data_IF_308947596488
#
_entry.id   IF_308947596488
#
_cell.length_a   1.000
_cell.length_b   1.000
_cell.length_c   1.000
_cell.angle_alpha   90.00
_cell.angle_beta   90.00
_cell.angle_gamma   90.00
#
_symmetry.space_group_name_H-M   'P 1'
#
loop_
_entity.id
_entity.type
_entity.pdbx_description
1 polymer ?
#
# COMPACT_ATOMS: atom_id res chain seq x y z
N UNK A 1 23.56 11.11 -4.31
CA UNK A 1 23.42 9.71 -4.43
C UNK A 1 22.70 9.12 -5.56
N UNK A 2 23.05 8.04 -6.32
CA UNK A 2 22.67 7.20 -7.63
C UNK A 2 21.62 6.45 -6.73
N UNK A 3 19.99 6.38 -7.24
CA UNK A 3 18.92 5.46 -6.60
C UNK A 3 19.63 4.01 -6.74
N UNK A 4 20.26 3.22 -5.48
CA UNK A 4 20.32 1.74 -5.92
C UNK A 4 19.39 0.94 -6.92
N UNK A 5 19.98 0.06 -7.87
CA UNK A 5 18.94 -0.87 -8.73
C UNK A 5 18.27 -1.39 -8.40
N UNK A 6 16.72 -1.40 -8.90
CA UNK A 6 15.80 -2.01 -8.58
C UNK A 6 16.11 -3.29 -8.50
N UNK A 7 16.00 -4.32 -7.16
CA UNK A 7 15.99 -5.44 -7.23
C UNK A 7 14.43 -6.18 -7.23
N UNK A 8 13.85 -6.98 -8.28
CA UNK A 8 12.56 -7.68 -8.34
C UNK A 8 12.58 -8.38 -6.91
N UNK A 9 10.98 -8.43 -6.24
CA UNK A 9 11.01 -9.02 -5.18
C UNK A 9 11.41 -10.85 -5.25
N UNK A 10 11.61 -11.35 -4.24
CA UNK A 10 11.74 -13.01 -4.29
C UNK A 10 10.18 -13.29 -4.34
N UNK A 11 10.45 -14.57 -5.02
CA UNK A 11 9.14 -15.70 -4.86
C UNK A 11 8.20 -15.53 -3.31
N UNK A 12 9.36 -15.79 -2.26
CA UNK A 12 8.95 -16.14 -1.23
C UNK A 12 8.42 -14.43 -0.34
N UNK A 13 9.40 -13.82 -0.98
CA UNK A 13 8.96 -12.01 -0.47
C UNK A 13 7.51 -11.36 -1.56
N UNK A 14 7.28 -11.47 -2.66
CA UNK A 14 5.97 -11.83 -3.46
C UNK A 14 4.55 -12.17 -2.93
N UNK A 15 4.85 -13.37 -2.08
CA UNK A 15 3.95 -14.33 -1.56
C UNK A 15 3.35 -14.07 0.23
N UNK A 16 4.22 -13.23 0.65
CA UNK A 16 4.50 -13.04 1.98
C UNK A 16 4.40 -11.52 2.15
N UNK A 17 4.49 -10.60 1.23
CA UNK A 17 4.78 -9.47 1.85
C UNK A 17 3.74 -8.10 2.52
N UNK A 18 2.40 -8.65 1.59
CA UNK A 18 1.37 -8.13 2.29
C UNK A 18 0.25 -9.25 2.53
N UNK A 19 -0.38 -9.26 4.03
CA UNK A 19 -1.29 -10.23 4.87
C UNK A 19 -2.35 -9.48 5.53
N UNK A 20 -3.44 -10.02 5.69
CA UNK A 20 -4.48 -9.55 6.45
C UNK A 20 -6.15 -9.17 5.50
N UNK A 21 -5.34 -8.98 3.95
CA UNK A 21 -6.79 -9.21 3.13
C UNK A 21 -6.88 -10.40 2.83
N UNK A 22 -8.31 -11.16 2.41
CA UNK A 22 -8.69 -12.35 1.38
C UNK A 22 -7.54 -12.69 0.17
N UNK A 23 -7.36 -11.29 -0.50
CA UNK A 23 -7.18 -11.34 -1.53
C UNK A 23 -5.66 -11.60 -1.91
N UNK A 24 -4.72 -11.44 -0.55
CA UNK A 24 -3.31 -10.85 -0.36
C UNK A 24 -2.59 -10.57 -1.55
N UNK A 25 -2.65 -9.33 -2.04
CA UNK A 25 -1.77 -8.62 -3.09
C UNK A 25 -0.39 -9.13 -3.22
N UNK A 26 0.02 -9.17 -4.08
CA UNK A 26 1.82 -9.56 -4.90
C UNK A 26 2.19 -8.60 -4.71
N UNK A 27 3.50 -8.46 -3.96
CA UNK A 27 4.35 -7.71 -4.47
C UNK A 27 5.03 -7.84 -5.26
N UNK A 28 4.77 -6.85 -6.31
CA UNK A 28 5.69 -7.03 -8.24
C UNK A 28 6.85 -6.00 -7.78
N UNK A 29 6.88 -4.87 -7.27
CA UNK A 29 8.05 -4.43 -7.22
C UNK A 29 7.95 -2.94 -5.91
N UNK A 30 8.99 -2.73 -5.59
CA UNK A 30 9.16 -1.72 -4.57
C UNK A 30 9.81 -0.47 -4.59
N UNK A 31 10.17 0.93 -4.07
CA UNK A 31 11.46 1.22 -3.77
C UNK A 31 11.95 1.51 -2.99
N UNK A 32 11.62 0.54 -1.81
CA UNK A 32 12.89 0.51 -1.14
C UNK A 32 13.53 -0.27 -0.28
N UNK A 33 15.05 0.03 0.22
CA UNK A 33 15.78 -0.99 0.01
C UNK A 33 15.72 -1.93 1.34
N UNK A 34 15.80 -3.52 0.90
CA UNK A 34 15.94 -4.15 1.72
C UNK A 34 16.93 -4.90 2.26
N UNK A 35 17.61 -4.41 3.32
CA UNK A 35 18.65 -5.21 4.11
C UNK A 35 18.49 -6.85 4.49
N UNK A 36 19.49 -7.09 4.19
CA UNK A 36 19.46 -8.76 3.75
C UNK A 36 18.20 -9.69 5.12
N UNK A 37 17.76 -10.58 4.14
CA UNK A 37 17.25 -11.97 4.75
C UNK A 37 15.66 -11.52 5.91
N UNK A 38 16.01 -10.25 5.77
CA UNK A 38 14.11 -10.31 6.70
C UNK A 38 13.32 -9.28 5.92
N UNK A 39 12.39 -10.52 5.41
CA UNK A 39 11.12 -10.04 4.69
C UNK A 39 10.26 -9.64 5.64
N UNK A 40 9.97 -8.32 6.48
CA UNK A 40 9.18 -8.02 7.40
C UNK A 40 7.45 -8.04 6.31
N UNK A 41 6.67 -9.13 6.97
CA UNK A 41 5.59 -9.02 6.69
C UNK A 41 4.73 -7.72 7.32
N UNK A 42 3.76 -7.17 5.68
CA UNK A 42 3.31 -6.23 5.95
C UNK A 42 1.39 -6.15 6.10
N UNK A 43 1.10 -6.17 8.05
CA UNK A 43 -0.18 -5.96 7.94
C UNK A 43 -0.87 -5.18 7.14
N UNK A 44 -1.80 -5.70 6.33
CA UNK A 44 -3.09 -4.68 5.65
C UNK A 44 -4.38 -4.42 6.13
N UNK A 45 -4.64 -3.50 7.39
CA UNK A 45 -5.57 -3.44 8.44
C UNK A 45 -6.82 -2.48 7.81
N UNK A 46 -8.32 -2.61 7.93
CA UNK A 46 -9.24 -1.70 7.37
C UNK A 46 -9.01 -0.58 8.62
N UNK A 47 -9.43 0.96 8.01
CA UNK A 47 -9.39 2.17 8.99
C UNK A 47 -10.24 2.25 9.66
N UNK A 48 -10.96 1.74 10.71
CA UNK A 48 -11.86 1.75 11.56
C UNK A 48 -11.87 3.42 12.11
N UNK A 49 -11.64 3.91 13.34
CA UNK A 49 -11.25 4.79 13.87
C UNK A 49 -10.15 5.94 13.76
N UNK A 50 -10.76 6.32 12.31
CA UNK A 50 -9.51 7.46 12.17
C UNK A 50 -10.23 8.73 11.16
N UNK A 51 -9.34 9.83 11.53
CA UNK A 51 -10.28 11.50 10.69
C UNK A 51 -10.48 11.20 8.86
N UNK A 52 -9.39 10.22 8.81
CA UNK A 52 -9.81 10.25 7.04
C UNK A 52 -11.05 9.15 6.73
N UNK A 53 -11.51 8.23 7.62
CA UNK A 53 -12.98 7.99 6.87
C UNK A 53 -14.57 8.52 6.58
N UNK A 54 -14.43 9.63 7.35
CA UNK A 54 -15.42 10.76 6.96
C UNK A 54 -14.78 11.67 5.74
N UNK A 55 -13.73 11.76 5.88
CA UNK A 55 -12.84 12.88 4.74
C UNK A 55 -12.88 12.00 3.18
N UNK A 56 -12.71 10.56 3.31
CA UNK A 56 -12.35 10.16 1.98
C UNK A 56 -14.03 9.40 1.80
N UNK A 57 -15.28 8.79 2.52
CA UNK A 57 -16.52 8.94 2.33
C UNK A 57 -17.09 10.21 2.47
N UNK A 58 -16.69 10.97 2.28
CA UNK A 58 -17.23 12.12 1.44
C UNK A 58 -16.70 12.38 0.07
N UNK A 59 -17.89 11.81 -0.90
CA UNK A 59 -17.62 11.67 -2.21
C UNK A 59 -17.35 12.97 -3.46
N UNK A 60 -17.78 14.59 -2.58
CA UNK A 60 -17.65 15.75 -3.11
C UNK A 60 -16.07 16.18 -2.21
N UNK A 61 -16.15 15.27 -1.04
CA UNK A 61 -15.02 16.33 -0.44
C UNK A 61 -12.96 16.38 -0.62
N UNK A 62 -12.71 17.62 -0.09
CA UNK A 62 -11.69 17.60 -1.14
C UNK A 62 -10.21 16.59 -0.74
N UNK A 63 -10.60 16.00 0.32
CA UNK A 63 -9.14 14.80 -0.12
C UNK A 63 -9.43 13.97 -1.00
N UNK A 64 -10.68 13.42 -1.30
CA UNK A 64 -11.29 12.18 -2.23
C UNK A 64 -10.92 12.79 -3.57
N UNK A 65 -10.98 14.00 -4.14
CA UNK A 65 -11.27 15.24 -5.54
C UNK A 65 -9.43 14.86 -5.39
N UNK A 66 -8.64 15.92 -4.67
CA UNK A 66 -7.21 15.61 -4.72
C UNK A 66 -6.63 14.20 -4.87
N UNK A 67 -6.79 13.65 -4.87
CA UNK A 67 -6.36 12.08 -4.64
C UNK A 67 -6.93 11.86 -6.07
N UNK A 68 -7.74 12.02 -6.44
CA UNK A 68 -8.33 11.32 -8.13
C UNK A 68 -7.68 11.87 -8.89
N UNK A 69 -7.14 13.63 -8.13
CA UNK A 69 -6.79 14.30 -9.36
C UNK A 69 -5.58 14.20 -9.84
N UNK A 70 -4.68 13.61 -8.47
CA UNK A 70 -2.94 13.03 -8.58
C UNK A 70 -3.09 11.82 -9.45
N UNK A 71 -4.00 10.71 -9.79
CA UNK A 71 -3.74 9.31 -10.10
C UNK A 71 -4.47 9.50 -11.77
N UNK A 72 -4.90 11.12 -11.83
CA UNK A 72 -5.58 11.40 -13.16
C UNK A 72 -4.68 11.16 -14.18
N UNK A 73 -5.25 9.96 -14.98
CA UNK A 73 -4.47 9.51 -16.23
C UNK A 73 -3.65 8.24 -16.34
N UNK A 74 -3.50 7.46 -15.04
CA UNK A 74 -3.63 6.56 -14.60
C UNK A 74 -5.25 5.56 -15.04
N UNK A 75 -4.88 4.25 -15.26
CA UNK A 75 -6.30 3.56 -15.59
C UNK A 75 -6.64 2.57 -14.01
N UNK A 76 -6.95 3.52 -13.34
CA UNK A 76 -7.06 2.56 -12.09
C UNK A 76 -8.91 2.29 -11.66
N UNK A 77 -8.75 1.09 -11.46
CA UNK A 77 -10.38 1.06 -10.86
C UNK A 77 -10.42 0.84 -9.31
N UNK A 78 -9.58 0.94 -8.78
CA UNK A 78 -10.29 1.46 -7.06
C UNK A 78 -8.97 2.04 -6.49
N UNK A 79 -9.96 2.32 -5.42
CA UNK A 79 -8.40 3.35 -4.21
C UNK A 79 -9.11 2.90 -3.32
N UNK A 80 -8.27 2.31 -2.56
CA UNK A 80 -8.49 1.81 -1.00
C UNK A 80 -8.13 2.60 -0.46
N UNK A 81 -8.20 2.41 1.42
CA UNK A 81 -7.68 3.17 2.13
C UNK A 81 -7.31 2.46 3.13
N UNK A 82 -6.24 1.74 3.29
CA UNK A 82 -6.08 0.88 4.71
C UNK A 82 -4.76 1.31 5.78
N UNK A 83 -5.02 0.25 6.60
CA UNK A 83 -3.09 0.63 7.76
C UNK A 83 -2.38 -0.06 7.08
N UNK A 84 -0.69 0.30 7.25
CA UNK A 84 -0.23 -1.15 6.62
C UNK A 84 0.99 -0.38 7.61
N UNK A 85 1.29 -1.73 8.09
CA UNK A 85 2.81 -1.91 8.82
C UNK A 85 3.54 -3.37 9.25
N UNK A 86 4.53 -3.36 9.31
CA UNK A 86 5.07 -4.64 10.09
C UNK A 86 4.63 -5.26 10.96
N UNK A 87 4.59 -6.62 10.65
CA UNK A 87 3.78 -7.39 11.69
C UNK A 87 4.77 -7.83 12.92
N UNK A 88 6.11 -7.16 13.18
CA UNK A 88 7.09 -7.50 14.04
C UNK A 88 6.60 -7.33 15.50
N UNK A 89 6.33 -8.34 16.13
CA UNK A 89 6.08 -8.05 17.77
C UNK A 89 6.58 -6.90 18.40
N UNK A 90 7.54 -6.54 18.46
CA UNK A 90 8.34 -4.93 18.96
C UNK A 90 7.84 -4.03 18.66
N UNK A 91 6.80 -3.44 17.98
CA UNK A 91 6.76 -2.18 17.17
C UNK A 91 4.86 -1.95 17.60
N UNK A 92 4.21 -3.01 18.16
CA UNK A 92 2.71 -2.97 18.45
C UNK A 92 2.23 -1.78 18.61
N UNK A 93 3.18 -0.97 19.52
CA UNK A 93 2.88 0.23 19.95
C UNK A 93 3.05 1.92 19.03
N UNK A 94 3.45 1.27 17.47
CA UNK A 94 3.89 2.21 16.57
C UNK A 94 2.12 2.35 16.01
N UNK A 95 1.57 3.64 15.85
CA UNK A 95 0.05 3.50 15.29
C UNK A 95 0.68 3.44 13.95
N UNK A 96 0.24 2.50 12.73
CA UNK A 96 0.36 1.61 11.49
C UNK A 96 -0.03 2.94 10.75
N UNK A 97 0.55 3.31 9.40
CA UNK A 97 0.13 4.95 9.30
C UNK A 97 -0.91 4.39 8.05
N UNK A 98 -1.94 5.14 7.78
CA UNK A 98 -3.21 4.65 7.01
C UNK A 98 -2.55 5.19 5.63
N UNK A 99 -2.55 4.54 4.33
CA UNK A 99 -1.97 4.36 3.32
C UNK A 99 -3.41 4.76 2.17
N UNK A 100 -3.54 5.13 0.67
CA UNK A 100 -3.81 4.73 0.19
C UNK A 100 -3.64 3.20 -0.77
N UNK A 101 -4.46 2.74 -1.34
CA UNK A 101 -3.71 1.25 -2.53
C UNK A 101 -4.87 2.12 -3.41
N UNK A 102 -3.89 1.89 -4.45
CA UNK A 102 -4.17 1.90 -5.83
C UNK A 102 -4.06 0.66 -7.09
N UNK A 103 -5.50 0.34 -7.08
CA UNK A 103 -5.04 -0.78 -7.73
C UNK A 103 -5.78 -0.49 -9.19
N UNK A 104 -5.16 -0.50 -10.33
CA UNK A 104 -4.71 -0.94 -12.01
C UNK A 104 -4.86 -1.61 -12.63
N UNK A 105 -5.90 -1.73 -13.58
CA UNK A 105 -6.58 -2.41 -14.55
C UNK A 105 -4.86 -2.92 -15.06
N UNK A 106 -4.57 -4.28 -15.04
CA UNK A 106 -3.58 -5.27 -16.13
C UNK A 106 -3.26 -4.44 -17.66
N UNK A 107 -2.16 -4.22 -17.72
CA UNK A 107 -1.45 -3.31 -18.97
C UNK A 107 -2.17 -2.18 -18.96
N UNK A 108 -2.65 -1.43 -18.66
CA UNK A 108 -2.97 -0.44 -19.10
C UNK A 108 -2.40 0.84 -18.41
N UNK A 109 -1.31 0.63 -17.69
CA UNK A 109 -0.27 1.75 -17.43
C UNK A 109 1.21 1.37 -18.81
N UNK A 110 1.29 1.74 -20.17
CA UNK A 110 2.33 1.38 -20.69
C UNK A 110 3.09 2.73 -20.44
#
# INVERSE_FOLDING_TARGET
>A
MAEPPAVPPSRKESCAYYTGLLDCPTLVGRSTIVYDNEVYEKLLDPVEKHAVVPLWNDSAGPLRRKIREVVKGVDWNAIDIFRCGSTSLGHCHLVRPVIPFVSVEPGSIT
#
